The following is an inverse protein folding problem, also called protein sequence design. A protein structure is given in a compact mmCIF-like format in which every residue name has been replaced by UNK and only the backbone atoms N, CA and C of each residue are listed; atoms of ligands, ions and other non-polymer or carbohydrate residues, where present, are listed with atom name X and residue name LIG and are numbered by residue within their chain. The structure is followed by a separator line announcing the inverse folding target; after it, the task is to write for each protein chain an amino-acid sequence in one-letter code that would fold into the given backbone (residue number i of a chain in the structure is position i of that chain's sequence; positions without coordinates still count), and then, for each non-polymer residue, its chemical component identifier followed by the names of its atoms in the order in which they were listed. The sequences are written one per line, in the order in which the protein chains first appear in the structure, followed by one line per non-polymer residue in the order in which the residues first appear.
data_IF_660010761845
#
_entry.id   IF_660010761845
#
_cell.length_a   1.000
_cell.length_b   1.000
_cell.length_c   1.000
_cell.angle_alpha   90.00
_cell.angle_beta   90.00
_cell.angle_gamma   90.00
#
_symmetry.space_group_name_H-M   'P 1'
#
loop_
_entity.id
_entity.type
_entity.pdbx_description
1 polymer ?
#
# COMPACT_ATOMS: atom_id res chain seq x y z
N UNK A 1 0.23 13.26 -10.12
CA UNK A 1 1.39 14.19 -9.01
C UNK A 1 2.27 12.65 -9.31
N UNK A 2 3.90 12.84 -9.53
CA UNK A 2 4.67 12.17 -9.81
C UNK A 2 5.41 11.99 -8.05
N UNK A 3 6.65 10.93 -8.40
CA UNK A 3 7.51 10.16 -7.33
C UNK A 3 8.03 11.39 -6.60
N UNK A 4 8.66 12.65 -7.05
CA UNK A 4 9.11 13.30 -6.78
C UNK A 4 8.19 14.61 -6.42
N UNK A 5 7.79 14.81 -6.44
CA UNK A 5 6.56 16.09 -6.17
C UNK A 5 6.13 15.39 -4.74
N UNK A 6 5.47 14.04 -4.78
CA UNK A 6 5.15 13.51 -3.40
C UNK A 6 6.25 13.61 -2.39
N UNK A 7 7.45 12.90 -2.97
CA UNK A 7 8.69 13.51 -1.85
C UNK A 7 8.89 14.95 -1.37
N UNK A 8 8.45 15.42 -2.25
CA UNK A 8 8.75 17.17 -1.75
C UNK A 8 7.70 17.59 -0.69
N UNK A 9 6.60 18.01 -0.85
CA UNK A 9 5.56 17.70 -0.63
C UNK A 9 5.53 17.35 0.74
N UNK A 10 5.45 15.98 1.16
CA UNK A 10 6.08 15.01 1.80
C UNK A 10 7.05 15.49 3.19
N UNK A 11 8.18 15.85 2.46
CA UNK A 11 9.54 16.57 3.15
C UNK A 11 9.08 18.17 3.47
N UNK A 12 8.65 18.95 2.79
CA UNK A 12 7.43 19.86 3.15
C UNK A 12 6.16 19.98 4.67
N UNK A 13 6.22 18.79 5.24
CA UNK A 13 5.68 18.57 6.17
C UNK A 13 3.75 17.74 6.13
N UNK A 14 3.81 18.09 4.37
CA UNK A 14 2.66 18.01 4.08
C UNK A 14 1.87 16.72 4.17
N UNK A 15 1.20 15.78 4.67
CA UNK A 15 0.70 14.17 4.97
C UNK A 15 -0.27 13.90 4.01
N UNK A 16 -1.57 15.08 3.84
CA UNK A 16 -2.28 14.48 2.84
C UNK A 16 -2.35 14.41 1.41
N UNK A 17 -2.85 13.47 0.66
CA UNK A 17 -2.59 13.49 -0.63
C UNK A 17 -3.83 12.09 -0.99
N UNK A 18 -4.99 12.33 -0.37
CA UNK A 18 -5.95 11.58 -1.24
C UNK A 18 -6.76 11.65 -1.91
N UNK A 19 -6.62 10.56 -2.88
CA UNK A 19 -6.95 10.57 -3.98
C UNK A 19 -6.31 10.80 -5.31
N UNK A 20 -4.74 10.63 -4.61
CA UNK A 20 -3.70 11.20 -5.56
C UNK A 20 -3.72 10.06 -6.43
N UNK A 21 -3.33 10.42 -7.94
CA UNK A 21 -2.55 9.20 -8.76
C UNK A 21 -1.57 9.20 -8.93
N UNK A 22 -0.66 8.20 -8.60
CA UNK A 22 0.69 7.84 -8.14
C UNK A 22 0.72 6.46 -9.12
N UNK A 23 -0.04 5.94 -10.33
CA UNK A 23 -0.09 4.66 -10.83
C UNK A 23 0.97 4.55 -11.25
N UNK A 24 1.92 3.32 -11.18
CA UNK A 24 3.23 3.17 -11.51
C UNK A 24 4.64 4.15 -11.54
N UNK A 25 4.18 5.03 -10.56
CA UNK A 25 5.12 5.77 -9.67
C UNK A 25 6.20 4.84 -9.04
N UNK A 26 7.78 5.10 -9.21
CA UNK A 26 8.91 4.51 -8.41
C UNK A 26 8.76 5.51 -7.11
N UNK A 27 8.61 4.51 -5.84
CA UNK A 27 8.74 4.62 -4.46
C UNK A 27 9.12 3.75 -4.31
N UNK A 28 10.04 3.25 -4.65
CA UNK A 28 11.37 2.31 -4.05
C UNK A 28 12.22 2.80 -2.18
N UNK A 29 11.70 2.43 -1.59
CA UNK A 29 12.52 2.63 -0.34
C UNK A 29 12.14 3.80 0.73
N UNK A 30 11.13 4.75 -0.12
CA UNK A 30 10.53 5.95 0.37
C UNK A 30 10.22 5.96 1.60
N UNK A 31 10.35 7.05 2.02
CA UNK A 31 9.82 7.15 3.87
C UNK A 31 8.19 8.34 4.00
N UNK A 32 7.25 7.82 4.49
CA UNK A 32 6.29 7.94 4.57
C UNK A 32 5.13 7.42 4.98
N UNK A 33 5.87 7.39 6.59
CA UNK A 33 4.96 6.99 7.42
C UNK A 33 4.26 8.00 7.73
N UNK A 34 3.08 7.28 8.44
CA UNK A 34 1.33 8.45 8.40
C UNK A 34 0.40 9.43 7.48
N UNK A 35 1.42 8.96 6.04
CA UNK A 35 1.01 9.61 5.48
C UNK A 35 -0.53 8.94 4.79
N UNK A 36 -1.82 10.25 4.44
CA UNK A 36 -3.00 9.79 3.89
C UNK A 36 -3.02 9.73 2.54
N UNK A 37 -3.01 8.49 2.07
CA UNK A 37 -3.11 8.26 0.44
C UNK A 37 -4.68 7.81 0.12
N UNK A 38 -5.62 8.10 1.36
CA UNK A 38 -7.11 7.70 1.54
C UNK A 38 -7.39 7.51 -0.35
N UNK A 39 -8.08 6.46 -0.80
CA UNK A 39 -8.33 6.43 -2.10
C UNK A 39 -8.03 6.70 -3.29
N UNK A 40 -6.02 6.82 -3.23
CA UNK A 40 -5.01 7.32 -3.68
C UNK A 40 -4.91 6.06 -4.89
N UNK A 41 -4.76 5.96 -6.61
CA UNK A 41 -4.47 5.12 -7.18
C UNK A 41 -3.11 4.88 -7.32
N UNK A 42 -2.21 3.57 -6.61
CA UNK A 42 -1.17 2.95 -6.49
C UNK A 42 -1.22 2.07 -7.68
N UNK A 43 -1.99 1.84 -8.68
CA UNK A 43 -1.80 0.78 -9.19
C UNK A 43 -0.50 0.66 -10.23
N UNK A 44 0.13 -0.42 -10.12
CA UNK A 44 1.56 -0.68 -11.04
C UNK A 44 2.66 -0.26 -10.22
N UNK A 45 2.42 0.98 -9.01
CA UNK A 45 3.65 1.42 -8.16
C UNK A 45 4.43 0.18 -7.78
N UNK A 46 5.38 0.98 -7.95
CA UNK A 46 6.84 0.36 -7.37
C UNK A 46 6.75 0.88 -5.95
N UNK A 47 6.74 0.14 -4.71
CA UNK A 47 6.96 0.53 -3.10
C UNK A 47 7.59 -0.21 -2.57
N UNK A 48 8.62 -1.28 -3.69
CA UNK A 48 9.14 -2.22 -2.68
C UNK A 48 10.39 -1.51 -1.54
N UNK A 49 10.55 -1.97 -0.37
CA UNK A 49 10.76 -1.63 0.90
C UNK A 49 10.74 -0.21 0.97
N UNK A 50 9.88 0.05 0.75
CA UNK A 50 8.73 1.89 1.21
C UNK A 50 8.42 1.42 2.82
N UNK A 51 8.58 2.45 3.36
CA UNK A 51 8.23 2.60 4.72
C UNK A 51 7.03 3.38 5.00
N UNK A 52 5.98 2.54 5.20
CA UNK A 52 4.45 3.34 5.42
C UNK A 52 3.97 2.57 6.41
N UNK A 53 4.46 2.79 7.51
CA UNK A 53 4.04 2.56 8.99
C UNK A 53 3.16 3.86 9.18
N UNK A 54 1.91 2.96 9.86
CA UNK A 54 0.43 3.65 10.04
C UNK A 54 0.03 4.64 9.07
N UNK A 55 0.64 4.38 7.91
CA UNK A 55 -0.04 5.02 6.47
C UNK A 55 -1.66 4.72 6.58
N UNK A 56 -2.60 6.11 6.34
CA UNK A 56 -3.77 5.68 5.65
C UNK A 56 -3.84 5.35 4.19
N UNK A 57 -4.63 4.06 3.48
CA UNK A 57 -4.46 3.38 2.81
C UNK A 57 -5.85 2.58 2.20
N UNK A 58 -6.82 3.38 2.75
CA UNK A 58 -7.98 3.00 3.05
C UNK A 58 -8.70 3.36 1.51
N UNK A 59 -9.17 2.19 0.94
CA UNK A 59 -9.63 2.17 -0.37
C UNK A 59 -8.92 2.55 -1.61
N UNK A 60 -7.70 2.70 -1.04
CA UNK A 60 -6.49 2.90 -2.13
C UNK A 60 -6.29 1.64 -3.22
N UNK A 61 -6.28 2.13 -4.74
CA UNK A 61 -5.96 0.99 -5.35
C UNK A 61 -4.46 0.81 -5.40
N UNK A 62 -4.27 -0.47 -4.95
CA UNK A 62 -2.73 -1.13 -5.17
C UNK A 62 -2.66 -2.29 -6.33
N UNK A 63 -3.49 -2.48 -7.09
CA UNK A 63 -3.44 -3.58 -8.34
C UNK A 63 -2.08 -3.63 -8.48
N UNK A 64 -2.19 -5.09 -8.82
CA UNK A 64 -0.10 -4.64 -9.37
C UNK A 64 0.74 -4.09 -8.75
N UNK A 65 0.45 -3.19 -8.04
CA UNK A 65 1.45 -2.90 -7.10
C UNK A 65 2.57 -3.59 -6.62
N UNK A 66 4.04 -3.71 -6.56
CA UNK A 66 5.39 -4.25 -5.79
C UNK A 66 5.32 -3.52 -4.06
N UNK A 67 5.12 -4.28 -3.26
CA UNK A 67 4.74 -3.85 -2.26
C UNK A 67 6.33 -4.97 -1.52
N UNK A 68 6.73 -5.62 -2.27
CA UNK A 68 7.94 -6.48 -1.71
C UNK A 68 8.82 -5.68 -0.26
N UNK A 69 8.80 -6.38 0.46
CA UNK A 69 10.04 -6.16 1.79
C UNK A 69 9.26 -4.95 2.26
N UNK A 70 8.07 -4.10 1.78
CA UNK A 70 7.71 -2.78 2.59
C UNK A 70 6.72 -3.05 3.55
N UNK A 71 7.05 -1.85 5.10
CA UNK A 71 6.82 -2.02 5.89
C UNK A 71 5.55 -0.99 6.16
N UNK A 72 4.68 -1.58 6.45
CA UNK A 72 2.79 -1.71 6.58
C UNK A 72 2.36 -1.46 7.68
N UNK A 73 3.42 -1.90 8.78
CA UNK A 73 2.92 -2.35 9.86
C UNK A 73 2.03 -1.39 10.75
N UNK A 74 0.57 -1.96 11.49
CA UNK A 74 -0.60 -0.25 11.64
C UNK A 74 -0.93 0.45 10.51
N UNK A 75 -0.55 -0.10 9.24
CA UNK A 75 -1.34 0.75 8.35
C UNK A 75 -3.18 0.31 8.16
N UNK A 76 -3.84 1.43 7.63
CA UNK A 76 -5.32 1.18 7.09
C UNK A 76 -5.49 0.85 5.92
N UNK A 77 -5.92 -0.60 5.52
CA UNK A 77 -5.89 -1.00 4.28
C UNK A 77 -7.31 -1.38 4.26
N UNK A 78 -8.17 -1.02 4.95
CA UNK A 78 -9.59 -1.19 5.05
C UNK A 78 -10.04 -0.35 3.30
N UNK A 79 -10.88 -1.97 2.46
CA UNK A 79 -11.25 -2.26 1.37
C UNK A 79 -10.44 -1.66 0.16
N UNK A 80 -9.20 -1.76 0.17
CA UNK A 80 -8.27 -1.46 -0.51
C UNK A 80 -7.93 -2.59 -1.82
N UNK A 81 -7.67 -2.14 -2.82
CA UNK A 81 -7.45 -3.12 -4.15
C UNK A 81 -5.99 -3.71 -3.88
N UNK A 82 -5.77 -4.74 -3.59
CA UNK A 82 -4.54 -5.51 -3.55
C UNK A 82 -4.01 -6.98 -4.61
N UNK A 83 -5.45 -6.79 -6.18
CA UNK A 83 -5.29 -7.67 -6.82
C UNK A 83 -3.86 -7.76 -7.66
N UNK A 84 -3.17 -8.98 -7.66
CA UNK A 84 -2.11 -9.04 -8.32
C UNK A 84 -0.96 -8.35 -7.81
N UNK A 85 -0.88 -7.76 -6.70
CA UNK A 85 -0.15 -6.72 -5.64
C UNK A 85 1.15 -7.99 -5.42
N UNK A 86 2.21 -7.72 -5.12
CA UNK A 86 3.31 -8.80 -4.53
C UNK A 86 3.66 -7.97 -2.82
N UNK A 87 3.20 -8.70 -2.29
CA UNK A 87 3.51 -8.26 -0.98
C UNK A 87 4.71 -9.30 0.04
N UNK A 88 5.33 -9.49 -0.69
CA UNK A 88 6.58 -11.25 -0.38
C UNK A 88 7.25 -10.37 1.05
N UNK A 89 7.25 -10.75 1.98
CA UNK A 89 8.57 -10.07 3.10
C UNK A 89 7.82 -9.14 3.53
N UNK A 90 6.57 -8.44 3.13
CA UNK A 90 5.87 -7.12 3.94
C UNK A 90 5.42 -7.58 5.09
N UNK A 91 5.82 -6.40 5.82
CA UNK A 91 5.53 -6.48 7.49
C UNK A 91 4.01 -5.56 7.57
N UNK A 92 3.30 -6.41 7.55
CA UNK A 92 1.60 -5.99 8.28
C UNK A 92 1.28 -6.44 9.50
N UNK A 93 2.29 -6.07 10.48
CA UNK A 93 1.73 -6.33 11.75
C UNK A 93 0.71 -5.07 12.19
N UNK A 94 -0.26 -5.44 13.18
CA UNK A 94 -1.49 -4.49 13.06
C UNK A 94 -1.76 -3.58 12.04
N UNK A 95 -1.87 -3.91 10.77
CA UNK A 95 -2.46 -2.93 9.65
C UNK A 95 -3.91 -3.77 9.31
N UNK A 96 -4.56 -2.75 9.30
CA UNK A 96 -6.34 -3.55 9.02
C UNK A 96 -6.10 -3.38 7.59
N UNK A 97 -6.78 -4.91 7.26
CA UNK A 97 -7.20 -5.86 5.94
C UNK A 97 -8.51 -5.96 5.54
N UNK A 98 -9.53 -5.40 6.76
CA UNK A 98 -10.72 -5.84 6.43
C UNK A 98 -11.10 -5.64 5.47
N UNK A 99 -12.02 -6.39 4.40
CA UNK A 99 -12.49 -5.78 3.61
C UNK A 99 -11.59 -5.97 2.20
N UNK A 100 -10.45 -5.63 2.44
CA UNK A 100 -9.77 -5.85 1.09
C UNK A 100 -9.48 -6.92 0.12
N UNK A 101 -9.57 -6.24 -0.94
CA UNK A 101 -9.81 -7.35 -2.27
C UNK A 101 -8.25 -7.93 -3.06
N UNK A 102 -8.18 -9.40 -2.60
CA UNK A 102 -6.68 -10.00 -3.71
C UNK A 102 -7.39 -11.27 -4.44
N UNK A 103 -6.51 -11.25 -5.49
CA UNK A 103 -7.03 -12.34 -6.82
C UNK A 103 -5.79 -14.18 -6.49
N UNK A 104 -5.83 -14.65 -6.87
CA UNK A 104 -5.23 -15.88 -7.55
C UNK A 104 -3.46 -15.37 -7.47
N UNK A 105 -3.18 -13.69 -8.41
CA UNK A 105 -1.98 -13.71 -8.98
C UNK A 105 -1.76 -12.35 -7.94
N UNK A 106 -2.04 -12.03 -6.74
CA UNK A 106 -1.71 -11.66 -5.21
C UNK A 106 -0.53 -12.66 -4.56
N UNK A 107 0.75 -12.10 -4.39
CA UNK A 107 1.52 -12.99 -3.14
C UNK A 107 2.01 -12.36 -2.02
N UNK A 108 1.43 -13.00 -1.24
CA UNK A 108 1.64 -13.04 -0.25
C UNK A 108 2.62 -13.90 0.75
N UNK A 109 3.53 -13.34 1.45
CA UNK A 109 4.57 -13.74 2.32
C UNK A 109 4.09 -15.38 3.00
N UNK A 110 5.10 -16.51 2.75
CA UNK A 110 4.33 -17.71 3.01
C UNK A 110 3.82 -17.67 4.72
N UNK A 111 3.04 -18.39 4.44
CA UNK A 111 2.09 -18.60 6.56
C UNK A 111 0.82 -17.50 6.30
N UNK A 112 0.57 -16.50 5.26
CA UNK A 112 -0.19 -15.32 5.54
C UNK A 112 -1.42 -15.90 4.83
N UNK A 113 -2.37 -15.93 5.81
CA UNK A 113 -3.67 -16.23 5.80
C UNK A 113 -4.37 -14.92 5.58
N UNK A 114 -4.79 -14.63 4.68
CA UNK A 114 -5.80 -13.32 3.80
C UNK A 114 -7.27 -13.39 4.06
N UNK A 115 -7.54 -14.64 4.33
CA UNK A 115 -8.83 -14.81 4.91
C UNK A 115 -9.08 -14.66 6.86
N UNK A 116 -8.05 -15.12 7.17
CA UNK A 116 -8.21 -14.74 8.74
C UNK A 116 -7.44 -13.32 9.25
N UNK A 117 -7.72 -12.29 7.63
CA UNK A 117 -7.47 -10.88 8.00
C UNK A 117 -8.99 -10.29 7.12
N UNK A 118 -10.25 -11.30 7.36
CA UNK A 118 -11.42 -10.57 6.78
C UNK A 118 -11.01 -10.00 5.41
N UNK A 119 -9.99 -10.16 4.36
CA UNK A 119 -9.75 -9.83 3.20
C UNK A 119 -10.91 -10.84 2.41
N UNK A 120 -11.32 -10.36 0.63
CA UNK A 120 -12.28 -10.59 0.06
C UNK A 120 -11.51 -11.45 -1.13
N UNK A 121 -11.66 -12.46 -1.69
CA UNK A 121 -11.05 -13.15 -2.76
C UNK A 121 -11.88 -12.85 -4.09
N UNK A 122 -11.33 -11.89 -4.75
CA UNK A 122 -12.29 -11.67 -6.14
C UNK A 122 -11.47 -12.39 -7.46
#
# INVERSE_FOLDING_TARGET
MDADELKRRYVAGERDFPVANLSKTKLIGVHLAGVNLFAADLSGANLAKAKLWGANLGGANLARANLTRANLSGANLHEANLRGAKLNFTKLYGANLSGACYDDSTRFSRGFDPISKNMRKL
#
